data_IF_015669258459
#
_entry.id   IF_015669258459
#
_cell.length_a   1.000
_cell.length_b   1.000
_cell.length_c   1.000
_cell.angle_alpha   90.00
_cell.angle_beta   90.00
_cell.angle_gamma   90.00
#
_symmetry.space_group_name_H-M   'P 1'
#
loop_
_entity.id
_entity.type
_entity.pdbx_description
1 polymer ?
#
# COMPACT_ATOMS: atom_id res chain seq x y z
N UNK A 1 -25.36 8.53 -24.92
CA UNK A 1 -25.07 8.51 -23.54
C UNK A 1 -23.25 8.33 -24.12
N UNK A 2 -22.55 9.09 -24.07
CA UNK A 2 -21.23 9.55 -24.38
C UNK A 2 -20.32 8.60 -23.19
N UNK A 3 -19.87 7.33 -23.41
CA UNK A 3 -19.17 7.00 -22.34
C UNK A 3 -17.85 7.77 -22.23
N UNK A 4 -17.57 8.04 -20.92
CA UNK A 4 -16.53 9.10 -20.67
C UNK A 4 -15.13 8.31 -20.80
N UNK A 5 -14.45 9.51 -22.24
CA UNK A 5 -12.86 8.77 -22.91
C UNK A 5 -12.36 9.07 -21.93
N UNK A 6 -11.65 8.04 -21.18
CA UNK A 6 -10.74 8.09 -19.77
C UNK A 6 -9.58 8.10 -20.47
N UNK A 7 -8.94 8.78 -21.13
CA UNK A 7 -7.47 9.04 -21.84
C UNK A 7 -6.59 8.77 -20.66
N UNK A 8 -6.02 7.24 -20.03
CA UNK A 8 -5.34 6.71 -19.32
C UNK A 8 -4.50 6.61 -19.73
N UNK A 9 -3.21 6.69 -19.94
CA UNK A 9 -1.70 6.71 -20.56
C UNK A 9 -1.47 5.51 -18.92
N UNK A 10 -0.65 4.25 -19.75
CA UNK A 10 -0.46 2.97 -19.10
C UNK A 10 0.95 3.30 -18.50
N UNK A 11 1.56 4.80 -19.08
CA UNK A 11 3.08 4.90 -17.83
C UNK A 11 2.14 5.88 -16.77
N UNK A 12 1.73 6.59 -17.34
CA UNK A 12 1.13 7.19 -15.96
C UNK A 12 0.36 6.53 -14.78
N UNK A 13 -0.41 5.15 -15.11
CA UNK A 13 -0.79 4.74 -14.79
C UNK A 13 0.08 3.62 -13.66
N UNK A 14 1.30 2.91 -13.83
CA UNK A 14 2.87 2.81 -14.10
C UNK A 14 3.49 3.64 -12.90
N UNK A 15 3.47 4.50 -13.34
CA UNK A 15 4.16 5.42 -12.19
C UNK A 15 3.08 6.08 -11.44
N UNK A 16 2.22 5.72 -10.83
CA UNK A 16 1.18 6.07 -10.10
C UNK A 16 1.42 4.47 -8.76
N UNK A 17 1.60 3.62 -9.58
CA UNK A 17 1.36 2.45 -8.60
C UNK A 17 3.15 2.55 -8.31
N UNK A 18 4.00 2.82 -8.74
CA UNK A 18 5.12 3.22 -8.10
C UNK A 18 5.14 4.46 -6.94
N UNK A 19 4.51 5.49 -6.97
CA UNK A 19 4.29 6.01 -5.76
C UNK A 19 3.28 5.58 -4.77
N UNK A 20 2.60 4.57 -5.03
CA UNK A 20 2.06 3.82 -3.92
C UNK A 20 2.67 2.94 -3.29
N UNK A 21 3.31 1.81 -4.05
CA UNK A 21 4.59 1.29 -3.25
C UNK A 21 5.52 2.22 -2.25
N UNK A 22 6.01 3.34 -2.76
CA UNK A 22 6.38 3.88 -1.81
C UNK A 22 6.49 4.29 -0.60
N UNK A 23 4.66 4.88 -0.83
CA UNK A 23 3.86 5.02 0.52
C UNK A 23 3.58 3.84 1.27
N UNK A 24 3.62 2.58 0.64
CA UNK A 24 3.64 1.33 1.14
C UNK A 24 5.04 0.82 2.37
N UNK A 25 6.31 1.06 1.65
CA UNK A 25 7.54 1.00 2.11
C UNK A 25 7.58 1.99 3.37
N UNK A 26 6.93 3.63 3.33
CA UNK A 26 7.23 4.44 4.60
C UNK A 26 6.06 3.89 5.83
N UNK A 27 4.89 2.92 5.48
CA UNK A 27 4.16 2.60 6.37
C UNK A 27 4.84 1.70 6.62
N UNK A 28 5.76 0.56 6.00
CA UNK A 28 6.17 -0.72 6.61
C UNK A 28 7.14 0.15 7.69
N UNK A 29 8.35 1.13 7.06
CA UNK A 29 9.40 1.85 8.35
C UNK A 29 9.09 2.20 9.57
N UNK A 30 7.52 2.90 9.79
CA UNK A 30 6.74 3.01 10.38
C UNK A 30 6.11 2.38 11.60
N UNK A 31 5.94 1.12 11.16
CA UNK A 31 5.44 -0.06 11.38
C UNK A 31 6.26 -0.56 12.36
N UNK A 32 7.86 -0.83 11.57
CA UNK A 32 9.02 -1.50 12.42
C UNK A 32 9.37 -0.63 13.64
N UNK A 33 9.26 1.04 13.26
CA UNK A 33 9.27 1.88 14.37
C UNK A 33 8.39 1.63 15.56
N UNK A 34 7.51 1.81 15.59
CA UNK A 34 6.29 1.13 16.69
C UNK A 34 6.26 -0.18 17.17
N UNK A 35 7.06 -1.02 16.61
CA UNK A 35 7.24 -2.53 17.32
C UNK A 35 8.27 -2.43 17.89
N UNK A 36 9.64 -1.58 17.54
CA UNK A 36 10.53 -1.14 18.65
C UNK A 36 10.18 -0.53 19.64
N UNK A 37 9.23 1.04 19.97
CA UNK A 37 8.52 1.30 20.91
C UNK A 37 7.95 0.47 21.92
N UNK A 38 7.37 -0.52 21.30
CA UNK A 38 6.30 -1.47 22.20
C UNK A 38 7.28 -2.20 22.91
N UNK A 39 8.36 -2.44 22.25
CA UNK A 39 9.59 -3.75 22.46
C UNK A 39 10.43 -3.20 23.94
N UNK A 40 10.24 -2.06 23.48
CA UNK A 40 11.32 -0.72 24.42
C UNK A 40 10.45 -0.70 25.53
N UNK A 41 9.34 -1.86 26.20
CA UNK A 41 9.12 -1.56 27.76
C UNK A 41 10.32 -1.40 28.74
N UNK A 42 11.47 -1.07 28.28
CA UNK A 42 12.45 -1.14 29.27
C UNK A 42 12.34 0.66 29.92
N UNK A 43 11.51 1.16 28.70
CA UNK A 43 11.29 3.13 28.83
C UNK A 43 10.56 3.50 29.81
N UNK A 44 9.24 2.43 30.27
CA UNK A 44 8.13 2.65 31.41
C UNK A 44 9.15 2.29 32.76
N UNK A 45 10.13 2.12 33.05
CA UNK A 45 10.76 1.31 34.07
C UNK A 45 9.59 0.71 35.05
N UNK A 46 10.48 -0.19 35.74
CA UNK A 46 10.10 -1.68 36.30
C UNK A 46 8.60 -1.57 36.90
N UNK A 47 8.30 -0.26 37.91
CA UNK A 47 7.59 -0.17 38.66
C UNK A 47 6.04 0.14 38.47
N UNK A 48 6.08 1.38 37.05
CA UNK A 48 4.84 2.07 36.56
C UNK A 48 4.62 1.27 35.18
N UNK A 49 5.81 0.63 34.70
CA UNK A 49 5.42 0.37 33.62
C UNK A 49 4.45 -1.44 33.80
N UNK A 50 4.40 -2.29 34.24
CA UNK A 50 3.42 -2.99 34.42
C UNK A 50 1.98 -2.84 34.14
N UNK A 51 1.70 -1.66 35.12
CA UNK A 51 0.34 -0.89 34.70
C UNK A 51 0.31 -0.33 33.40
N UNK A 52 0.52 0.60 32.67
CA UNK A 52 0.86 1.19 31.80
C UNK A 52 1.20 0.48 30.64
N UNK A 53 2.20 -0.61 30.12
CA UNK A 53 1.91 -1.48 29.73
C UNK A 53 0.94 -2.58 28.97
N UNK A 54 0.01 -2.76 30.40
CA UNK A 54 -1.09 -3.68 30.54
C UNK A 54 -2.41 -3.08 29.99
N UNK A 55 -2.38 -1.49 29.98
CA UNK A 55 -3.78 -1.45 29.06
C UNK A 55 -3.16 -0.35 27.68
N UNK A 56 -1.73 -0.11 27.40
CA UNK A 56 -1.60 0.50 26.32
C UNK A 56 -1.01 -0.69 25.48
N UNK A 57 -0.58 -1.54 25.38
CA UNK A 57 0.11 -2.77 25.15
C UNK A 57 -1.21 -3.75 23.77
N UNK A 58 -2.13 -3.27 24.46
CA UNK A 58 -3.54 -4.15 23.89
C UNK A 58 -4.22 -3.09 22.30
N UNK A 59 -4.11 -1.83 22.73
CA UNK A 59 -4.16 -0.80 22.07
C UNK A 59 -3.39 -0.51 20.68
N UNK A 60 -1.72 -0.67 21.31
CA UNK A 60 -0.80 -0.84 20.39
C UNK A 60 -0.90 -2.00 19.43
N UNK A 61 -1.32 -2.86 19.72
CA UNK A 61 -1.17 -4.77 19.11
C UNK A 61 -2.34 -4.49 18.39
N UNK A 62 -3.66 -3.83 18.50
CA UNK A 62 -4.81 -3.68 17.69
C UNK A 62 -4.08 -2.57 16.47
N UNK A 63 -3.31 -1.65 16.85
CA UNK A 63 -3.14 -0.42 16.09
C UNK A 63 -1.88 -0.87 14.97
N UNK A 64 -1.04 -1.73 15.52
CA UNK A 64 -0.01 -2.80 14.76
C UNK A 64 -0.40 -3.39 13.43
N UNK A 65 -1.55 -4.52 13.90
CA UNK A 65 -2.51 -5.09 13.31
C UNK A 65 -3.36 -4.42 11.89
N UNK A 66 -4.03 -3.29 11.89
CA UNK A 66 -4.30 -2.45 11.24
C UNK A 66 -3.41 -1.97 10.52
N UNK A 67 -2.15 -1.13 10.76
CA UNK A 67 -1.47 -0.59 9.69
C UNK A 67 -0.51 -1.82 8.85
N UNK A 68 -0.82 -2.94 9.33
CA UNK A 68 -0.08 -4.37 8.32
C UNK A 68 -1.30 -4.71 7.12
N UNK A 69 -2.65 -4.11 7.95
CA UNK A 69 -3.63 -4.13 7.03
C UNK A 69 -3.24 -3.37 5.51
N UNK A 70 -3.17 -2.40 6.52
CA UNK A 70 -3.12 -1.02 5.40
C UNK A 70 -1.90 -0.70 4.25
N UNK A 71 -0.84 -1.68 5.08
CA UNK A 71 0.88 -2.07 3.96
C UNK A 71 0.20 -3.21 3.03
N UNK A 72 -0.62 -3.76 3.14
CA UNK A 72 -0.86 -4.85 2.41
C UNK A 72 -2.04 -4.40 1.73
N UNK A 73 -3.06 -3.87 1.47
CA UNK A 73 -4.49 -3.12 0.84
C UNK A 73 -3.67 -2.15 0.13
N UNK A 74 -2.13 -1.54 -0.19
CA UNK A 74 -1.54 -0.32 -0.55
C UNK A 74 -0.99 -1.18 -1.40
N UNK A 75 -0.13 -1.93 -1.10
CA UNK A 75 0.79 -3.09 -2.06
C UNK A 75 -0.40 -3.96 -3.10
N UNK A 76 -1.67 -4.30 -2.69
CA UNK A 76 -2.23 -4.77 -3.55
C UNK A 76 -3.33 -3.83 -4.79
N UNK A 77 -3.26 -2.86 -4.02
CA UNK A 77 -3.65 -1.27 -4.91
C UNK A 77 -2.40 -0.95 -6.05
N UNK A 78 -0.91 -1.27 -5.53
CA UNK A 78 -0.16 -0.85 -6.94
C UNK A 78 0.03 -2.06 -7.72
N UNK A 79 -0.06 -3.54 -7.02
CA UNK A 79 -0.45 -4.49 -8.16
C UNK A 79 -1.42 -4.65 -9.04
N UNK A 80 -2.69 -3.94 -8.28
CA UNK A 80 -4.26 -3.58 -9.03
C UNK A 80 -3.96 -2.80 -10.41
N UNK A 81 -2.91 -1.75 -10.05
CA UNK A 81 -2.92 -0.58 -11.10
C UNK A 81 -1.90 -1.41 -12.28
N UNK A 82 -0.60 -2.03 -12.08
CA UNK A 82 -0.46 -2.63 -12.73
C UNK A 82 -0.64 -3.70 -13.62
N UNK A 83 -1.44 -4.11 -13.47
CA UNK A 83 -2.37 -5.29 -13.77
C UNK A 83 -3.41 -4.57 -15.09
N UNK A 84 -3.96 -3.51 -14.56
CA UNK A 84 -4.71 -2.71 -14.74
C UNK A 84 -4.19 -1.58 -16.38
N UNK A 85 -2.59 -1.03 -16.08
CA UNK A 85 -2.03 -0.57 -17.19
C UNK A 85 -1.63 -1.77 -18.58
N UNK A 86 -1.08 -3.03 -17.89
CA UNK A 86 -0.68 -4.67 -18.73
C UNK A 86 -2.17 -4.34 -19.52
N UNK A 87 -3.37 -4.39 -18.98
CA UNK A 87 -4.20 -4.59 -19.71
C UNK A 87 -4.87 -4.22 -20.72
N UNK A 88 -4.69 -2.22 -20.55
CA UNK A 88 -4.51 -1.36 -21.56
C UNK A 88 -3.82 -1.33 -22.30
N UNK A 89 -2.43 -2.09 -22.51
CA UNK A 89 -1.21 -1.85 -23.29
C UNK A 89 -1.75 -3.12 -24.37
N UNK A 90 -2.39 -3.94 -23.69
CA UNK A 90 -2.63 -5.28 -24.33
C UNK A 90 -3.68 -5.20 -25.44
N UNK A 91 -4.60 -4.15 -25.00
CA UNK A 91 -6.01 -4.10 -25.64
C UNK A 91 -5.88 -3.24 -26.85
N UNK A 92 -4.65 -1.82 -26.45
CA UNK A 92 -4.30 -0.82 -27.54
C UNK A 92 -3.03 -2.05 -28.67
N UNK A 93 -2.75 -2.71 -27.92
CA UNK A 93 -1.90 -3.32 -28.90
C UNK A 93 -2.70 -4.49 -30.24
N UNK A 94 -3.67 -5.01 -29.04
CA UNK A 94 -4.78 -5.63 -30.33
C UNK A 94 -5.57 -4.57 -31.30
N UNK A 95 -5.99 -3.89 -30.40
CA UNK A 95 -6.55 -2.87 -31.26
C UNK A 95 -5.65 -2.23 -32.94
N UNK A 96 -4.10 -1.85 -32.37
CA UNK A 96 -3.32 -1.81 -33.43
C UNK A 96 -3.31 -2.26 -34.42
N UNK A 97 -3.02 -3.89 -33.76
CA UNK A 97 -3.05 -4.89 -35.20
C UNK A 97 -4.25 -5.26 -36.11
N UNK A 98 -5.75 -4.85 -35.35
CA UNK A 98 -6.40 -4.98 -36.07
C UNK A 98 -6.93 -3.95 -37.03
N UNK A 99 -6.60 -2.63 -36.73
CA UNK A 99 -6.47 -1.69 -37.73
C UNK A 99 -5.27 -1.42 -38.77
N UNK A 100 -4.33 -1.85 -38.36
CA UNK A 100 -3.02 -1.99 -38.92
C UNK A 100 -2.76 -2.50 -40.05
N UNK A 101 -3.42 -3.80 -40.44
CA UNK A 101 -3.64 -4.94 -40.94
C UNK A 101 -4.52 -4.67 -42.14
N UNK A 102 -4.16 -3.86 -42.74
CA UNK A 102 -4.20 -3.90 -43.96
C UNK A 102 -3.25 -3.89 -45.24
#
# INVERSE_FOLDING_TARGET
MTQPDIELSSGAVRKHAGAVDGVADMLNEALAGAAYVQASAESYGKMVGGLFTGILNPFQDRSIGEMKNAVSATQGLADALRAMADDFDMTDAEAARRIGGK
#
